data_IF_350668622178
#
_entry.id   IF_350668622178
#
_cell.length_a   1.000
_cell.length_b   1.000
_cell.length_c   1.000
_cell.angle_alpha   90.00
_cell.angle_beta   90.00
_cell.angle_gamma   90.00
#
_symmetry.space_group_name_H-M   'P 1'
#
loop_
_entity.id
_entity.type
_entity.pdbx_description
1 polymer ?
#
# COMPACT_ATOMS: atom_id res chain seq x y z
N UNK A 1 -18.57 21.04 60.80
CA UNK A 1 -18.48 20.45 60.26
C UNK A 1 -19.55 19.23 59.72
N UNK A 2 -20.22 20.02 58.25
CA UNK A 2 -21.22 18.82 57.35
C UNK A 2 -20.51 17.99 56.75
N UNK A 3 -20.73 16.78 56.93
CA UNK A 3 -20.31 15.39 55.80
C UNK A 3 -21.64 15.43 54.55
N UNK A 4 -21.25 15.29 53.48
CA UNK A 4 -22.27 15.07 52.48
C UNK A 4 -22.34 13.78 52.10
N UNK A 5 -23.52 13.10 52.32
CA UNK A 5 -23.57 12.02 52.08
C UNK A 5 -23.86 11.75 50.57
N UNK A 6 -23.07 10.92 49.77
CA UNK A 6 -23.45 10.51 48.23
C UNK A 6 -24.58 9.63 48.55
N UNK A 7 -25.49 10.14 47.92
CA UNK A 7 -26.66 8.77 47.20
C UNK A 7 -26.11 8.32 46.52
N UNK A 8 -25.83 7.40 46.20
CA UNK A 8 -25.38 6.30 44.70
C UNK A 8 -26.88 5.49 44.62
N UNK A 9 -27.52 5.89 43.72
CA UNK A 9 -28.69 5.14 43.05
C UNK A 9 -28.75 3.65 43.32
N UNK A 10 -29.53 2.71 43.60
CA UNK A 10 -29.36 1.24 43.78
C UNK A 10 -29.22 0.40 42.26
N UNK A 11 -29.65 1.64 41.36
CA UNK A 11 -29.86 0.75 39.78
C UNK A 11 -28.45 1.14 39.25
N UNK A 12 -27.63 1.72 39.79
CA UNK A 12 -26.26 2.18 39.05
C UNK A 12 -24.92 0.91 39.15
N UNK A 13 -25.39 -0.08 37.55
CA UNK A 13 -24.22 -0.90 37.72
C UNK A 13 -22.87 -0.55 37.13
N UNK A 14 -22.60 -0.80 38.79
CA UNK A 14 -20.48 -0.26 38.68
C UNK A 14 -20.07 -1.75 37.51
N UNK A 15 -19.45 -0.91 36.54
CA UNK A 15 -18.65 -2.16 35.54
C UNK A 15 -18.28 -1.81 33.86
N UNK A 16 -17.58 -3.00 33.70
CA UNK A 16 -17.52 -2.61 32.22
C UNK A 16 -18.20 -3.41 31.85
N UNK A 17 -19.33 -3.03 30.65
CA UNK A 17 -20.55 -3.59 29.61
C UNK A 17 -20.00 -4.50 28.82
N UNK A 18 -20.05 -5.87 28.69
CA UNK A 18 -19.58 -6.91 28.12
C UNK A 18 -20.30 -7.04 26.33
N UNK A 19 -20.25 -5.70 26.17
CA UNK A 19 -20.69 -5.15 24.84
C UNK A 19 -19.38 -5.41 23.80
N UNK A 20 -19.41 -5.88 22.43
CA UNK A 20 -18.46 -5.94 21.98
C UNK A 20 -17.82 -4.85 21.38
N UNK A 21 -16.60 -4.90 21.21
CA UNK A 21 -16.50 -3.62 20.43
C UNK A 21 -16.42 -3.34 18.94
N UNK A 22 -16.81 -4.46 18.59
CA UNK A 22 -17.39 -4.34 17.21
C UNK A 22 -19.11 -5.32 17.26
N UNK A 23 -19.59 -4.50 17.08
CA UNK A 23 -21.07 -5.21 16.88
C UNK A 23 -20.96 -6.22 16.00
N UNK A 24 -22.07 -7.01 15.51
CA UNK A 24 -21.92 -8.06 14.94
C UNK A 24 -22.78 -7.66 13.19
N UNK A 25 -23.51 -6.79 13.36
CA UNK A 25 -23.82 -6.01 11.90
C UNK A 25 -22.67 -5.45 11.29
N UNK A 26 -22.07 -4.92 11.95
CA UNK A 26 -20.82 -4.03 11.07
C UNK A 26 -19.75 -5.07 10.31
N UNK A 27 -19.91 -6.11 10.49
CA UNK A 27 -18.98 -6.91 10.46
C UNK A 27 -19.94 -7.96 9.00
N UNK A 28 -21.26 -7.84 9.24
CA UNK A 28 -21.77 -8.29 8.11
C UNK A 28 -22.27 -7.23 7.08
N UNK A 29 -22.13 -5.97 7.42
CA UNK A 29 -22.22 -4.75 6.98
C UNK A 29 -20.39 -4.55 6.04
N UNK A 30 -19.25 -5.38 5.95
CA UNK A 30 -18.52 -4.77 6.03
C UNK A 30 -17.80 -3.39 6.15
N UNK A 31 -18.23 -2.59 7.14
CA UNK A 31 -18.08 -1.31 7.80
C UNK A 31 -16.53 -0.85 7.78
N UNK A 32 -15.93 -2.21 7.90
CA UNK A 32 -14.50 -1.79 8.63
C UNK A 32 -13.46 -1.37 7.50
N UNK A 33 -13.84 -2.22 6.17
CA UNK A 33 -13.05 -2.65 5.33
C UNK A 33 -13.38 -1.07 4.35
N UNK A 34 -14.68 -0.83 4.48
CA UNK A 34 -15.61 0.39 3.61
C UNK A 34 -14.43 1.93 4.23
N UNK A 35 -14.50 1.82 5.67
CA UNK A 35 -13.74 3.10 6.34
C UNK A 35 -12.37 3.13 5.97
N UNK A 36 -11.52 2.17 6.40
CA UNK A 36 -10.20 1.72 6.06
C UNK A 36 -9.96 2.53 4.50
N UNK A 37 -10.95 1.95 3.70
CA UNK A 37 -10.39 2.61 2.45
C UNK A 37 -10.65 3.89 2.13
N UNK A 38 -11.90 4.56 2.82
CA UNK A 38 -11.89 5.71 2.50
C UNK A 38 -10.92 6.50 3.36
N UNK A 39 -10.80 5.90 4.65
CA UNK A 39 -9.82 6.81 5.65
C UNK A 39 -8.16 6.62 4.43
N UNK A 40 -7.60 5.94 3.97
CA UNK A 40 -6.59 5.59 2.65
C UNK A 40 -6.67 6.68 1.63
N UNK A 41 -7.89 6.50 1.12
CA UNK A 41 -8.03 7.76 -0.01
C UNK A 41 -7.78 9.36 0.89
N UNK A 42 -8.69 9.45 1.45
CA UNK A 42 -8.55 10.48 2.41
C UNK A 42 -6.76 10.98 2.58
N UNK A 43 -6.25 10.32 3.31
CA UNK A 43 -4.48 10.05 3.67
C UNK A 43 -3.88 10.33 2.01
N UNK A 44 -4.33 10.00 1.24
CA UNK A 44 -3.39 10.30 -0.45
C UNK A 44 -3.85 11.37 -0.85
N UNK A 45 -5.29 11.96 -0.86
CA UNK A 45 -5.65 13.43 -1.27
C UNK A 45 -4.98 14.24 -0.32
N UNK A 46 -5.18 13.98 0.98
CA UNK A 46 -4.11 15.63 1.82
C UNK A 46 -2.70 15.12 1.49
N UNK A 47 -2.28 13.93 1.65
CA UNK A 47 -0.71 14.18 1.02
C UNK A 47 -0.28 14.93 -0.43
N UNK A 48 -1.47 14.80 -1.32
CA UNK A 48 -1.23 15.38 -2.55
C UNK A 48 -1.28 16.82 -2.40
N UNK A 49 -2.21 17.48 -1.59
CA UNK A 49 -2.96 18.64 -1.34
C UNK A 49 -1.50 19.44 -0.72
N UNK A 50 -1.33 18.83 0.22
CA UNK A 50 0.06 19.11 1.12
C UNK A 50 1.49 19.00 -0.23
N UNK A 51 1.60 18.12 -0.51
CA UNK A 51 2.95 18.77 -1.83
C UNK A 51 2.78 20.00 -2.58
N UNK A 52 1.41 19.92 -3.20
CA UNK A 52 0.56 21.05 -4.30
C UNK A 52 1.20 22.20 -3.13
N UNK A 53 0.92 22.32 -2.02
CA UNK A 53 1.12 23.52 -1.16
C UNK A 53 2.26 23.96 -0.90
N UNK A 54 3.28 22.85 -0.98
CA UNK A 54 4.84 23.13 -0.62
C UNK A 54 5.08 23.15 -2.04
N UNK A 55 4.90 22.95 -2.77
CA UNK A 55 5.33 23.66 -4.40
C UNK A 55 5.16 25.27 -4.67
N UNK A 56 3.79 25.53 -3.95
CA UNK A 56 3.35 26.90 -4.22
C UNK A 56 4.03 27.72 -3.23
N UNK A 57 4.77 27.10 -2.38
CA UNK A 57 5.35 28.39 -1.10
C UNK A 57 6.62 27.83 -1.15
N UNK A 58 7.24 27.27 -2.16
CA UNK A 58 8.59 27.16 -1.90
C UNK A 58 9.78 27.94 -2.32
N UNK A 59 10.40 28.60 -1.20
CA UNK A 59 11.42 29.60 -0.81
C UNK A 59 12.47 29.58 -2.25
N UNK A 60 12.46 30.76 -3.06
CA UNK A 60 13.20 31.02 -3.47
C UNK A 60 14.51 30.17 -3.50
N UNK A 61 15.12 29.41 -4.96
CA UNK A 61 16.78 28.94 -4.74
C UNK A 61 17.89 29.43 -4.33
N UNK A 62 18.08 29.28 -2.89
CA UNK A 62 19.62 29.82 -2.19
C UNK A 62 20.48 29.17 -2.84
N UNK A 63 21.32 29.39 -3.07
CA UNK A 63 22.86 28.63 -3.46
C UNK A 63 23.17 27.48 -3.26
N UNK A 64 22.95 27.39 -1.84
CA UNK A 64 23.04 26.23 -0.98
C UNK A 64 22.21 25.11 -1.47
N UNK A 65 20.97 25.46 -1.44
CA UNK A 65 19.76 24.43 -1.93
C UNK A 65 20.22 24.10 -3.34
N UNK A 66 20.54 25.18 -3.98
CA UNK A 66 21.11 24.30 -5.53
C UNK A 66 22.15 23.56 -5.13
N UNK A 67 23.27 23.50 -4.48
CA UNK A 67 24.20 22.57 -4.14
C UNK A 67 24.19 21.37 -3.50
N UNK A 68 22.87 21.52 -2.75
CA UNK A 68 22.46 20.31 -2.35
C UNK A 68 21.45 19.31 -3.23
N UNK A 69 21.02 19.79 -4.18
CA UNK A 69 20.05 19.22 -4.91
C UNK A 69 21.18 18.51 -6.14
N UNK A 70 22.26 19.73 -6.42
CA UNK A 70 23.40 18.72 -7.31
C UNK A 70 24.42 17.43 -7.01
N UNK A 71 23.70 17.11 -5.30
CA UNK A 71 24.33 16.24 -5.15
C UNK A 71 23.87 14.66 -6.03
N UNK A 72 24.61 14.18 -6.08
CA UNK A 72 23.94 12.69 -6.75
C UNK A 72 23.53 12.20 -5.26
N UNK A 73 22.12 12.24 -5.48
CA UNK A 73 20.93 11.42 -3.93
C UNK A 73 22.00 9.77 -4.65
N UNK A 74 22.37 9.40 -3.37
CA UNK A 74 22.43 7.98 -3.83
C UNK A 74 21.48 6.96 -3.76
N UNK A 75 21.39 6.43 -5.00
CA UNK A 75 20.24 5.42 -5.24
C UNK A 75 19.59 4.74 -4.39
N UNK A 76 18.29 5.07 -3.40
CA UNK A 76 17.64 4.24 -2.37
C UNK A 76 18.28 3.08 -2.62
N UNK A 77 19.55 2.08 -1.91
CA UNK A 77 19.37 1.03 -1.92
C UNK A 77 18.28 0.59 -1.36
N UNK A 78 18.08 -0.53 -2.10
CA UNK A 78 16.18 -0.71 -1.83
C UNK A 78 16.77 -2.16 -0.99
N UNK A 79 16.97 -2.06 0.78
CA UNK A 79 17.49 -3.33 1.56
C UNK A 79 16.20 -4.51 1.38
N UNK A 80 15.64 -4.42 0.89
CA UNK A 80 14.56 -5.56 0.37
C UNK A 80 15.43 -6.33 -1.21
N UNK A 81 16.12 -5.88 -1.89
CA UNK A 81 16.64 -6.39 -2.87
C UNK A 81 18.42 -6.68 -2.56
N UNK A 82 18.96 -7.83 -2.14
CA UNK A 82 19.97 -8.03 -2.14
C UNK A 82 20.68 -7.88 -3.10
N UNK A 83 21.54 -7.47 -4.03
CA UNK A 83 22.76 -7.70 -4.89
C UNK A 83 22.86 -8.73 -5.35
N UNK A 84 23.08 -9.91 -4.75
CA UNK A 84 22.78 -10.94 -5.31
C UNK A 84 21.54 -11.36 -6.17
N UNK A 85 20.78 -10.62 -5.70
CA UNK A 85 19.14 -11.67 -6.78
C UNK A 85 19.56 -10.05 -7.59
N UNK A 86 19.84 -9.09 -8.14
CA UNK A 86 20.00 -8.18 -9.10
C UNK A 86 20.58 -8.84 -9.87
N UNK A 87 22.32 -8.82 -9.83
CA UNK A 87 23.19 -9.40 -10.85
C UNK A 87 22.60 -10.71 -11.66
N UNK A 88 21.93 -11.96 -10.33
CA UNK A 88 21.04 -12.94 -10.68
C UNK A 88 20.18 -13.38 -11.09
N UNK A 89 19.66 -11.64 -11.92
CA UNK A 89 17.91 -11.90 -12.39
C UNK A 89 17.56 -12.85 -13.35
N UNK A 90 18.76 -13.38 -13.99
CA UNK A 90 18.59 -14.90 -15.10
C UNK A 90 18.63 -16.36 -14.42
N UNK A 91 17.74 -17.03 -14.38
CA UNK A 91 17.73 -18.16 -13.78
C UNK A 91 18.81 -18.96 -14.52
N UNK A 92 19.64 -19.68 -13.76
CA UNK A 92 20.45 -20.46 -13.56
C UNK A 92 20.81 -21.45 -14.40
N UNK A 93 19.31 -21.97 -15.20
CA UNK A 93 19.62 -22.82 -16.03
C UNK A 93 18.91 -22.38 -17.32
N UNK A 94 19.08 -22.15 -18.58
CA UNK A 94 18.20 -21.96 -19.64
C UNK A 94 17.33 -23.15 -20.27
N UNK A 95 16.25 -22.77 -19.94
CA UNK A 95 14.81 -23.80 -20.55
C UNK A 95 14.57 -23.48 -21.68
N UNK A 96 14.95 -22.66 -22.44
CA UNK A 96 14.71 -22.65 -24.02
C UNK A 96 16.44 -23.49 -24.27
N UNK A 97 15.47 -24.05 -25.84
CA UNK A 97 16.08 -24.40 -26.48
C UNK A 97 17.19 -23.72 -27.67
N UNK A 98 16.67 -22.47 -27.78
CA UNK A 98 17.29 -21.25 -28.76
C UNK A 98 16.61 -20.21 -28.00
N UNK A 99 17.43 -18.86 -28.53
CA UNK A 99 17.33 -17.80 -28.06
C UNK A 99 16.26 -17.28 -28.62
N UNK A 100 15.93 -17.42 -29.85
CA UNK A 100 14.54 -16.90 -30.91
C UNK A 100 13.62 -17.70 -30.30
N UNK A 101 12.84 -19.01 -29.77
CA UNK A 101 12.34 -19.73 -29.06
C UNK A 101 12.10 -19.07 -27.46
N UNK A 102 13.31 -18.30 -26.69
CA UNK A 102 13.28 -17.15 -25.42
C UNK A 102 12.22 -16.17 -25.94
N UNK A 103 12.64 -15.72 -27.15
CA UNK A 103 12.16 -14.47 -27.36
C UNK A 103 10.91 -14.25 -28.05
N UNK A 104 10.46 -15.69 -28.56
CA UNK A 104 8.94 -15.46 -28.89
C UNK A 104 8.01 -16.00 -27.84
N UNK A 105 8.22 -16.87 -26.51
CA UNK A 105 8.05 -17.19 -25.53
C UNK A 105 7.95 -15.99 -24.57
N UNK A 106 8.70 -14.91 -24.50
CA UNK A 106 8.47 -13.74 -24.00
C UNK A 106 7.24 -12.62 -24.44
N UNK A 107 7.76 -12.81 -25.76
CA UNK A 107 6.75 -12.00 -26.43
C UNK A 107 5.25 -12.71 -26.09
N UNK A 108 5.04 -13.82 -26.38
CA UNK A 108 3.36 -14.71 -26.26
C UNK A 108 2.84 -13.97 -24.52
N UNK A 109 3.99 -13.88 -23.39
CA UNK A 109 4.19 -13.82 -22.00
C UNK A 109 3.60 -12.56 -21.82
N UNK A 110 4.17 -11.26 -22.37
CA UNK A 110 3.67 -10.01 -22.13
C UNK A 110 2.84 -9.68 -22.58
N UNK A 111 2.16 -10.46 -24.17
CA UNK A 111 1.10 -10.30 -24.64
C UNK A 111 -0.24 -10.60 -24.10
N UNK A 112 0.02 -12.11 -22.92
CA UNK A 112 -0.92 -12.10 -22.25
C UNK A 112 -1.22 -11.70 -20.64
N UNK A 113 -0.36 -11.33 -20.21
CA UNK A 113 0.11 -10.61 -18.74
C UNK A 113 -1.80 -10.14 -18.63
N UNK A 114 -1.61 -9.24 -19.03
CA UNK A 114 -2.97 -8.02 -18.93
C UNK A 114 -4.09 -9.14 -18.42
N UNK A 115 -4.50 -10.60 -19.32
CA UNK A 115 -5.29 -11.15 -19.18
C UNK A 115 -5.67 -12.20 -17.67
N UNK A 116 -4.27 -11.90 -17.41
CA UNK A 116 -3.94 -12.74 -15.51
C UNK A 116 -3.82 -12.10 -15.03
N UNK A 117 -4.49 -12.31 -13.40
CA UNK A 117 -4.47 -12.09 -12.31
C UNK A 117 -2.87 -11.96 -11.62
N UNK A 118 -2.61 -10.86 -10.69
CA UNK A 118 -1.68 -10.69 -10.32
C UNK A 118 -0.81 -9.86 -10.60
N UNK A 119 0.19 -9.50 -9.95
CA UNK A 119 1.68 -8.50 -9.99
C UNK A 119 2.48 -8.73 -11.29
N UNK A 120 2.73 -10.20 -11.53
CA UNK A 120 3.88 -10.57 -12.28
C UNK A 120 2.79 -11.55 -13.56
N UNK A 121 1.23 -11.59 -12.79
CA UNK A 121 0.76 -11.90 -14.29
C UNK A 121 0.72 -13.26 -14.75
N UNK A 122 1.14 -14.19 -13.65
CA UNK A 122 0.92 -15.39 -13.48
C UNK A 122 -0.38 -16.53 -12.97
N UNK A 123 -1.31 -15.87 -12.55
CA UNK A 123 -2.49 -16.59 -11.87
C UNK A 123 -3.26 -16.26 -13.17
N UNK A 124 -4.80 -16.80 -12.48
CA UNK A 124 -5.75 -17.15 -12.77
C UNK A 124 -6.21 -16.14 -14.28
N UNK A 125 -6.61 -16.42 -15.51
CA UNK A 125 -7.27 -15.89 -16.53
C UNK A 125 -8.27 -15.15 -15.96
N UNK A 126 -8.18 -13.77 -16.43
CA UNK A 126 -9.98 -13.12 -15.77
C UNK A 126 -10.70 -13.76 -16.43
N UNK A 127 -11.48 -14.69 -15.87
CA UNK A 127 -12.50 -15.29 -16.85
C UNK A 127 -13.72 -14.68 -17.25
N UNK A 128 -13.80 -14.58 -18.33
CA UNK A 128 -13.97 -13.65 -19.04
C UNK A 128 -14.74 -13.41 -20.35
N UNK A 129 -14.36 -14.33 -21.56
CA UNK A 129 -14.37 -14.22 -23.14
C UNK A 129 -13.38 -14.13 -23.73
N UNK A 130 -12.57 -14.98 -24.61
CA UNK A 130 -11.97 -15.09 -25.99
C UNK A 130 -12.79 -16.25 -26.61
N UNK A 131 -13.85 -16.00 -27.52
CA UNK A 131 -14.02 -16.61 -29.08
C UNK A 131 -13.34 -17.90 -29.12
#
# INVERSE_FOLDING_TARGET
MKEKSHTTDCNIVHGITNRSSTPMNEILAHKYQTDWIETQLRKASKAQQDKKHLQSAAPAETKTSLLRSTKPTTKAESFWKLPQFSTKEHGGINTFRDERCRKMAYKVYYAEKPARFGIHGQGICRTGAIV
#
